data_IF_473868947698
#
_entry.id   IF_473868947698
#
_cell.length_a   1.000
_cell.length_b   1.000
_cell.length_c   1.000
_cell.angle_alpha   90.00
_cell.angle_beta   90.00
_cell.angle_gamma   90.00
#
_symmetry.space_group_name_H-M   'P 1'
#
loop_
_entity.id
_entity.type
_entity.pdbx_description
1 polymer ?
#
# COMPACT_ATOMS: atom_id res chain seq x y z
N UNK A 1 12.89 -5.92 1.16
CA UNK A 1 12.50 -5.39 0.13
C UNK A 1 11.11 -5.54 0.82
N UNK A 2 10.14 -4.50 0.70
CA UNK A 2 9.01 -4.09 1.05
C UNK A 2 7.95 -5.09 0.23
N UNK A 3 7.08 -5.75 1.25
CA UNK A 3 5.85 -6.25 0.94
C UNK A 3 4.64 -5.48 -0.36
N UNK A 4 4.31 -5.91 -1.42
CA UNK A 4 3.65 -6.04 -2.43
C UNK A 4 2.24 -4.91 -1.40
N UNK A 5 1.99 -5.64 -0.37
CA UNK A 5 0.49 -4.62 0.23
C UNK A 5 1.14 -3.57 0.95
N UNK A 6 2.18 -3.34 1.66
CA UNK A 6 2.74 -2.39 1.81
C UNK A 6 3.05 -0.97 0.66
N UNK A 7 3.47 -1.48 -0.37
CA UNK A 7 3.47 -0.88 -1.90
C UNK A 7 2.20 -0.15 -2.05
N UNK A 8 0.87 -0.94 -2.60
CA UNK A 8 -0.15 -0.73 -2.58
C UNK A 8 -1.24 -0.35 -1.37
N UNK A 9 -1.24 -0.49 -0.58
CA UNK A 9 -1.82 0.20 0.98
C UNK A 9 -1.26 0.71 2.08
N UNK A 10 -0.20 0.90 1.97
CA UNK A 10 1.07 0.71 3.42
C UNK A 10 1.11 2.14 3.40
N UNK A 11 0.92 2.49 4.77
CA UNK A 11 1.42 3.49 5.74
C UNK A 11 2.55 4.10 6.37
N UNK A 12 3.49 2.42 6.15
CA UNK A 12 4.75 2.33 6.56
C UNK A 12 5.74 3.62 6.38
N UNK A 13 5.95 4.57 7.05
CA UNK A 13 6.74 5.76 6.27
C UNK A 13 8.26 5.73 7.05
N UNK A 14 9.12 6.11 6.67
CA UNK A 14 10.88 6.21 7.24
C UNK A 14 11.62 6.15 6.26
N UNK A 15 12.63 6.24 6.78
CA UNK A 15 14.15 6.05 6.14
C UNK A 15 15.36 4.60 7.01
N UNK A 16 14.19 4.15 7.85
CA UNK A 16 15.31 3.37 8.52
C UNK A 16 14.21 1.56 8.69
N UNK A 17 13.96 0.57 7.64
CA UNK A 17 13.66 -0.55 8.40
C UNK A 17 14.06 -1.05 9.19
N UNK A 18 12.78 -1.60 9.83
CA UNK A 18 13.06 -2.06 11.23
C UNK A 18 13.07 -3.71 11.44
N UNK A 19 14.08 -3.88 11.79
CA UNK A 19 14.50 -5.93 12.00
C UNK A 19 13.05 -6.04 12.72
N UNK A 20 12.18 -7.22 11.67
CA UNK A 20 11.38 -7.96 12.36
C UNK A 20 11.60 -8.90 13.60
N UNK A 21 12.94 -9.72 13.63
CA UNK A 21 13.32 -10.32 15.31
C UNK A 21 13.61 -9.26 16.14
N UNK A 22 12.96 -8.62 16.20
CA UNK A 22 12.53 -7.56 17.05
C UNK A 22 11.31 -7.47 18.03
N UNK A 23 9.97 -7.93 17.10
CA UNK A 23 8.16 -8.67 17.30
C UNK A 23 7.85 -8.58 18.56
N UNK A 24 8.60 -10.13 18.92
CA UNK A 24 8.16 -10.64 19.95
C UNK A 24 8.68 -9.66 21.25
N UNK A 25 10.09 -9.31 21.41
CA UNK A 25 10.30 -7.78 22.34
C UNK A 25 9.21 -6.77 22.45
N UNK A 26 9.39 -6.57 21.35
CA UNK A 26 8.14 -5.20 21.55
C UNK A 26 7.03 -5.92 21.70
N UNK A 27 6.33 -6.58 21.01
CA UNK A 27 5.01 -7.54 21.74
C UNK A 27 4.78 -7.52 23.73
N UNK A 28 5.77 -7.88 23.81
CA UNK A 28 5.84 -7.86 25.39
C UNK A 28 5.79 -6.75 25.90
N UNK A 29 6.61 -5.87 25.74
CA UNK A 29 6.16 -4.48 25.81
C UNK A 29 5.12 -3.82 25.63
N UNK A 30 4.50 -3.74 24.70
CA UNK A 30 3.04 -3.88 24.47
C UNK A 30 1.62 -4.34 25.69
N UNK A 31 2.01 -5.79 25.94
CA UNK A 31 1.17 -6.21 26.94
C UNK A 31 1.18 -6.38 28.01
N UNK A 32 2.57 -5.36 28.92
CA UNK A 32 2.73 -5.24 29.92
C UNK A 32 2.54 -3.79 29.88
N UNK A 33 2.11 -2.99 28.92
CA UNK A 33 1.19 -1.41 29.18
C UNK A 33 -0.14 -1.72 28.59
N UNK A 34 -1.07 -3.06 28.34
CA UNK A 34 -2.17 -3.26 27.85
C UNK A 34 -2.62 -3.11 26.96
N UNK A 35 -1.81 -3.45 25.65
CA UNK A 35 -2.31 -3.24 24.63
C UNK A 35 -1.54 -4.81 23.79
N UNK A 36 -2.54 -4.88 22.85
CA UNK A 36 -2.84 -5.89 22.01
C UNK A 36 -2.06 -6.05 21.27
N UNK A 37 -1.97 -7.39 20.43
CA UNK A 37 -0.24 -7.22 19.22
C UNK A 37 -1.01 -6.18 17.96
N UNK A 38 -1.71 -5.76 17.92
CA UNK A 38 -2.05 -4.82 17.01
C UNK A 38 -1.93 -3.44 17.43
N UNK A 39 -1.71 -3.33 18.85
CA UNK A 39 -1.81 -1.69 18.96
C UNK A 39 -2.71 -1.10 19.74
N UNK A 40 -4.25 -1.95 20.34
CA UNK A 40 -5.23 -1.36 20.45
C UNK A 40 -4.97 -1.87 22.06
N UNK A 41 -5.68 -0.48 22.88
CA UNK A 41 -5.72 -0.44 24.15
C UNK A 41 -7.37 -0.61 24.59
N UNK A 42 -7.66 -1.41 25.51
CA UNK A 42 -9.24 -1.97 25.68
C UNK A 42 -9.92 -0.78 26.11
N UNK A 43 -8.95 0.29 26.98
CA UNK A 43 -9.79 1.36 27.62
C UNK A 43 -9.60 2.19 26.77
N UNK A 44 -9.20 2.53 25.51
CA UNK A 44 -9.21 3.56 24.16
C UNK A 44 -9.84 3.07 23.48
N UNK A 45 -10.60 4.51 22.62
CA UNK A 45 -11.91 4.00 21.60
C UNK A 45 -10.92 3.75 20.40
N UNK A 46 -9.50 4.20 20.16
CA UNK A 46 -9.03 4.30 19.17
C UNK A 46 -7.13 4.05 18.96
N UNK A 47 -7.22 5.43 19.74
CA UNK A 47 -5.66 5.37 20.06
C UNK A 47 -5.04 5.75 21.73
N UNK A 48 -4.33 5.57 21.94
CA UNK A 48 -4.20 5.67 23.17
C UNK A 48 -2.88 7.15 22.99
N UNK A 49 -3.02 7.72 24.23
CA UNK A 49 -1.68 9.40 23.89
C UNK A 49 -1.88 10.02 25.49
N UNK A 50 -0.86 9.66 26.08
CA UNK A 50 -0.23 10.54 27.37
C UNK A 50 0.92 11.67 26.87
N UNK A 51 1.64 11.89 27.97
CA UNK A 51 2.08 13.05 28.17
C UNK A 51 3.89 12.44 27.57
N UNK A 52 4.23 10.78 27.71
CA UNK A 52 5.10 10.53 27.15
C UNK A 52 4.96 9.71 26.23
N UNK A 53 3.76 9.62 25.50
CA UNK A 53 3.69 8.24 24.44
C UNK A 53 2.70 8.31 23.67
N UNK A 54 2.66 8.30 22.78
CA UNK A 54 0.97 7.59 21.68
C UNK A 54 1.17 6.39 21.08
N UNK A 55 0.28 5.58 21.08
CA UNK A 55 0.00 4.18 20.29
C UNK A 55 -1.42 4.09 19.75
N UNK A 56 -1.03 4.14 18.01
CA UNK A 56 -2.59 4.19 17.61
C UNK A 56 -2.40 2.22 16.58
N UNK A 57 -3.54 1.51 16.31
CA UNK A 57 -3.31 1.13 15.60
C UNK A 57 -3.40 1.20 14.21
N UNK A 58 -2.75 0.21 13.44
CA UNK A 58 -3.10 0.26 12.11
C UNK A 58 -4.53 1.33 11.59
N UNK A 59 -4.42 1.96 10.50
CA UNK A 59 -5.43 2.90 10.49
C UNK A 59 -5.94 2.07 8.89
N UNK A 60 -7.69 1.66 9.34
CA UNK A 60 -8.07 1.57 7.63
C UNK A 60 -9.06 2.09 7.11
N UNK A 61 -9.42 3.48 7.91
CA UNK A 61 -10.46 4.15 7.40
C UNK A 61 -9.80 5.37 6.30
N UNK A 62 -10.97 6.20 6.23
CA UNK A 62 -10.73 7.14 5.20
C UNK A 62 -10.09 8.73 5.87
N UNK A 63 -9.28 9.34 4.78
CA UNK A 63 -8.59 10.80 5.15
C UNK A 63 -9.62 11.11 5.71
N UNK A 64 -9.36 11.80 7.20
CA UNK A 64 -10.54 13.00 7.78
C UNK A 64 -10.21 14.16 7.42
N UNK A 65 -8.92 14.26 6.70
CA UNK A 65 -8.62 16.28 6.81
C UNK A 65 -8.97 16.87 5.76
N UNK A 66 -9.31 16.22 4.39
CA UNK A 66 -10.21 16.60 3.59
C UNK A 66 -8.68 16.73 2.45
N UNK A 67 -7.80 15.79 2.79
CA UNK A 67 -6.99 15.45 1.68
C UNK A 67 -7.59 14.69 0.18
N UNK A 68 -8.18 13.76 0.83
CA UNK A 68 -8.84 12.78 -0.20
C UNK A 68 -10.07 13.30 -1.19
N UNK A 69 -10.67 14.34 -0.80
CA UNK A 69 -11.61 15.53 -1.25
C UNK A 69 -10.92 16.04 -2.77
N UNK A 70 -9.62 16.84 -2.08
CA UNK A 70 -8.67 18.08 -2.74
C UNK A 70 -7.63 17.32 -3.92
N UNK A 71 -7.59 15.97 -3.48
CA UNK A 71 -6.53 15.36 -4.38
C UNK A 71 -7.92 14.49 -5.72
N UNK A 72 -9.15 14.09 -5.21
CA UNK A 72 -10.10 14.19 -6.20
C UNK A 72 -10.54 14.98 -7.03
N UNK A 73 -10.91 16.37 -6.16
CA UNK A 73 -11.09 17.37 -7.41
C UNK A 73 -10.33 17.82 -8.07
N UNK A 74 -8.83 17.79 -7.80
CA UNK A 74 -7.58 17.80 -8.71
C UNK A 74 -7.92 16.99 -9.62
N UNK A 75 -7.07 15.75 -9.65
CA UNK A 75 -7.71 14.60 -10.23
C UNK A 75 -8.89 14.68 -11.37
N UNK A 76 -10.02 15.08 -11.32
CA UNK A 76 -11.15 15.44 -11.59
C UNK A 76 -10.88 16.93 -12.80
N UNK A 77 -10.41 17.67 -12.08
CA UNK A 77 -10.15 19.25 -12.64
C UNK A 77 -9.02 18.96 -14.03
N UNK A 78 -7.85 18.15 -13.76
CA UNK A 78 -6.76 18.10 -14.21
C UNK A 78 -6.16 16.71 -15.04
N UNK A 79 -7.32 16.62 -16.46
CA UNK A 79 -6.72 15.62 -17.18
C UNK A 79 -5.58 15.79 -18.01
N UNK A 80 -5.41 14.58 -18.32
CA UNK A 80 -3.76 14.15 -19.50
C UNK A 80 -4.36 15.03 -20.96
N UNK A 81 -3.35 15.72 -21.59
CA UNK A 81 -3.33 16.33 -22.59
C UNK A 81 -3.84 15.43 -23.70
N UNK A 82 -4.19 16.10 -24.35
CA UNK A 82 -5.06 15.14 -25.79
C UNK A 82 -3.93 14.29 -26.22
N UNK A 83 -3.08 14.75 -26.65
CA UNK A 83 -2.04 14.11 -26.96
C UNK A 83 -0.88 13.24 -25.83
N UNK A 84 -1.05 13.03 -24.68
CA UNK A 84 -0.58 11.65 -23.90
C UNK A 84 -0.50 10.16 -24.05
N UNK A 85 0.67 9.96 -24.06
CA UNK A 85 0.56 8.58 -24.27
C UNK A 85 -0.43 7.64 -23.83
N UNK A 86 -1.01 7.96 -22.08
CA UNK A 86 -2.00 7.56 -21.92
C UNK A 86 -3.31 7.59 -22.05
N UNK A 87 -3.75 9.14 -22.78
CA UNK A 87 -5.30 8.80 -23.66
C UNK A 87 -4.68 8.05 -25.07
N UNK A 88 -3.57 8.23 -25.34
CA UNK A 88 -3.81 7.49 -27.06
C UNK A 88 -3.30 5.96 -26.46
N UNK A 89 -3.05 5.42 -25.44
CA UNK A 89 -3.03 4.00 -25.04
C UNK A 89 -4.51 3.55 -24.51
N UNK A 90 -5.37 4.50 -23.71
CA UNK A 90 -7.24 3.85 -23.66
C UNK A 90 -7.85 4.10 -24.81
N UNK A 91 -7.36 4.44 -26.02
CA UNK A 91 -7.92 3.88 -27.50
C UNK A 91 -7.16 2.91 -27.95
N UNK A 92 -6.26 2.17 -27.62
CA UNK A 92 -5.73 1.29 -27.98
C UNK A 92 -7.14 -0.30 -27.69
N UNK A 93 -7.58 -0.72 -28.90
CA UNK A 93 -8.05 -2.30 -29.22
C UNK A 93 -7.31 -3.50 -28.17
N UNK A 94 -6.67 -2.56 -27.31
CA UNK A 94 -5.78 -3.89 -26.69
C UNK A 94 -6.74 -5.42 -26.02
N UNK A 95 -7.76 -5.31 -26.07
CA UNK A 95 -8.28 -6.46 -25.60
C UNK A 95 -9.54 -7.22 -26.68
N UNK A 96 -9.04 -7.02 -27.92
CA UNK A 96 -9.51 -8.07 -29.22
C UNK A 96 -9.59 -9.10 -29.06
N UNK A 97 -9.07 -9.71 -28.35
CA UNK A 97 -9.27 -11.14 -28.25
C UNK A 97 -10.41 -11.57 -26.86
N UNK A 98 -10.53 -10.98 -26.12
CA UNK A 98 -11.42 -10.91 -24.79
C UNK A 98 -12.65 -11.90 -24.66
N UNK A 99 -13.55 -11.42 -25.90
CA UNK A 99 -14.60 -12.01 -26.48
C UNK A 99 -14.77 -13.53 -26.75
N UNK A 100 -14.03 -14.28 -27.45
CA UNK A 100 -13.82 -15.28 -27.91
C UNK A 100 -12.77 -15.92 -26.45
N UNK A 101 -12.06 -15.52 -25.76
CA UNK A 101 -11.15 -15.95 -24.38
C UNK A 101 -12.78 -16.32 -23.71
N UNK A 102 -13.35 -15.44 -23.43
CA UNK A 102 -14.67 -15.61 -22.57
C UNK A 102 -15.46 -16.81 -23.16
N UNK A 103 -15.47 -16.70 -24.46
CA UNK A 103 -16.32 -17.92 -24.92
C UNK A 103 -15.77 -19.42 -24.99
N UNK A 104 -14.15 -19.56 -24.97
CA UNK A 104 -13.42 -20.75 -24.57
C UNK A 104 -13.88 -20.98 -23.10
N UNK A 105 -13.62 -20.26 -22.59
CA UNK A 105 -13.81 -19.96 -21.01
C UNK A 105 -14.77 -20.98 -20.50
N UNK A 106 -16.13 -20.48 -20.63
CA UNK A 106 -17.66 -21.11 -20.69
C UNK A 106 -17.44 -22.15 -21.05
N UNK A 107 -16.97 -22.36 -22.65
CA UNK A 107 -17.31 -24.16 -22.75
C UNK A 107 -16.29 -24.80 -22.04
N UNK A 108 -15.05 -24.17 -21.51
CA UNK A 108 -14.34 -25.07 -20.53
C UNK A 108 -14.79 -25.63 -19.39
N UNK A 109 -15.54 -24.58 -18.76
CA UNK A 109 -16.61 -24.40 -17.50
C UNK A 109 -17.36 -25.34 -17.59
N UNK A 110 -18.53 -25.87 -18.98
CA UNK A 110 -19.01 -26.94 -19.12
C UNK A 110 -18.86 -28.04 -19.19
N UNK A 111 -17.61 -28.39 -19.18
CA UNK A 111 -17.17 -29.99 -19.49
C UNK A 111 -16.92 -30.43 -17.94
N UNK A 112 -16.73 -31.63 -17.53
CA UNK A 112 -16.50 -32.51 -16.28
C UNK A 112 -15.10 -32.22 -16.73
N UNK A 113 -14.43 -32.25 -14.84
CA UNK A 113 -12.91 -32.19 -15.30
C UNK A 113 -12.18 -33.25 -15.17
N UNK A 114 -10.87 -33.04 -16.28
CA UNK A 114 -10.31 -34.29 -16.85
C UNK A 114 -11.24 -34.99 -18.16
N UNK A 115 -12.06 -34.26 -18.85
CA UNK A 115 -12.47 -34.37 -20.24
C UNK A 115 -11.89 -34.27 -21.59
N UNK A 116 -11.58 -34.75 -22.38
CA UNK A 116 -10.92 -34.49 -23.78
C UNK A 116 -11.45 -33.51 -24.13
N UNK A 117 -12.67 -33.24 -24.30
CA UNK A 117 -13.44 -31.75 -24.49
C UNK A 117 -12.78 -30.31 -23.66
N UNK A 118 -12.85 -30.61 -22.51
CA UNK A 118 -11.97 -29.80 -21.29
C UNK A 118 -10.39 -29.36 -22.03
N UNK A 119 -9.51 -30.15 -22.16
CA UNK A 119 -8.53 -29.99 -22.67
C UNK A 119 -7.93 -29.69 -23.55
N UNK A 120 -8.86 -29.69 -25.02
CA UNK A 120 -9.30 -29.03 -26.42
C UNK A 120 -9.66 -27.16 -26.11
N UNK A 121 -10.75 -27.31 -25.12
CA UNK A 121 -10.57 -25.85 -24.59
C UNK A 121 -9.99 -25.07 -24.46
N UNK A 122 -9.42 -25.85 -23.14
CA UNK A 122 -8.35 -24.81 -22.55
C UNK A 122 -6.79 -25.01 -23.46
N UNK A 123 -6.36 -25.46 -24.42
CA UNK A 123 -5.68 -25.56 -25.49
C UNK A 123 -6.19 -24.16 -26.34
N UNK A 124 -7.37 -24.03 -26.78
CA UNK A 124 -7.60 -22.77 -27.19
C UNK A 124 -7.90 -21.64 -26.59
N UNK A 125 -8.49 -21.80 -25.13
CA UNK A 125 -7.87 -20.58 -24.22
C UNK A 125 -6.47 -19.59 -24.25
N UNK A 126 -5.79 -20.72 -24.35
CA UNK A 126 -4.18 -20.90 -23.96
C UNK A 126 -3.82 -19.98 -25.52
N UNK A 127 -4.33 -20.73 -26.45
CA UNK A 127 -3.77 -20.12 -28.07
C UNK A 127 -4.05 -18.78 -27.94
N UNK A 128 -5.47 -18.34 -27.57
CA UNK A 128 -6.35 -16.87 -27.71
C UNK A 128 -5.56 -16.09 -26.64
N UNK A 129 -5.18 -16.32 -25.27
CA UNK A 129 -4.04 -15.57 -24.50
C UNK A 129 -3.04 -14.95 -25.07
N UNK A 130 -2.14 -16.07 -26.12
CA UNK A 130 -0.96 -15.82 -26.41
C UNK A 130 -1.06 -15.31 -27.51
N UNK A 131 -2.24 -15.11 -28.28
CA UNK A 131 -2.80 -14.17 -29.12
C UNK A 131 -2.96 -12.67 -28.68
N UNK A 132 -3.70 -12.82 -27.66
CA UNK A 132 -3.89 -11.11 -26.83
C UNK A 132 -2.95 -10.73 -26.50
N UNK A 133 -1.88 -11.53 -25.75
CA UNK A 133 -0.14 -10.93 -25.47
C UNK A 133 0.74 -10.02 -26.73
N UNK A 134 0.54 -10.85 -28.00
CA UNK A 134 1.24 -10.67 -29.28
C UNK A 134 1.16 -9.30 -29.22
N UNK A 135 -0.49 -9.32 -29.54
CA UNK A 135 -1.66 -8.11 -30.14
C UNK A 135 -1.23 -6.79 -29.24
N UNK A 136 -1.42 -7.14 -27.80
CA UNK A 136 -1.40 -6.26 -26.86
C UNK A 136 0.31 -5.34 -27.22
N UNK A 137 1.57 -6.17 -26.83
CA UNK A 137 2.55 -5.95 -26.75
C UNK A 137 2.81 -5.33 -28.73
N UNK A 138 2.51 -5.36 -29.80
CA UNK A 138 2.25 -4.82 -30.74
C UNK A 138 1.88 -3.26 -30.74
N UNK A 139 0.59 -3.10 -29.96
CA UNK A 139 0.13 -2.17 -30.05
C UNK A 139 1.10 -1.20 -29.14
N UNK A 140 1.30 -1.57 -28.13
CA UNK A 140 2.05 -0.71 -26.99
C UNK A 140 3.29 -0.76 -27.26
N UNK A 141 4.04 -1.26 -28.30
CA UNK A 141 5.25 -0.94 -29.12
C UNK A 141 5.75 -0.01 -29.74
N UNK A 142 4.04 0.08 -30.68
CA UNK A 142 4.20 0.98 -31.26
C UNK A 142 3.78 2.43 -31.15
N UNK A 143 3.01 2.57 -29.56
CA UNK A 143 3.04 3.76 -29.41
C UNK A 143 4.25 3.95 -28.59
N UNK A 144 4.91 3.46 -28.00
CA UNK A 144 5.73 3.40 -26.92
C UNK A 144 7.01 4.45 -28.23
N UNK A 145 7.07 4.01 -29.96
CA UNK A 145 8.05 4.22 -30.89
C UNK A 145 7.40 5.77 -31.20
N UNK A 146 5.98 5.67 -31.30
CA UNK A 146 5.06 7.07 -31.81
C UNK A 146 5.31 8.12 -30.72
N UNK A 147 5.80 7.76 -29.64
CA UNK A 147 5.87 8.95 -28.15
C UNK A 147 7.10 9.04 -27.57
N UNK A 148 8.73 8.73 -28.44
CA UNK A 148 9.79 8.82 -28.34
C UNK A 148 10.17 7.84 -26.95
N UNK A 149 9.15 6.76 -26.26
CA UNK A 149 9.72 6.06 -25.31
C UNK A 149 10.19 4.85 -25.69
N UNK A 150 11.70 4.32 -25.00
CA UNK A 150 12.29 3.15 -25.21
C UNK A 150 10.72 1.73 -24.58
N UNK A 151 10.97 1.50 -25.48
CA UNK A 151 10.24 -0.27 -25.18
C UNK A 151 10.27 -1.08 -23.86
N UNK A 152 12.20 -1.29 -23.75
CA UNK A 152 12.44 -1.77 -22.44
C UNK A 152 11.66 -3.43 -22.07
N UNK A 153 11.95 -3.91 -23.42
CA UNK A 153 10.90 -5.39 -23.18
C UNK A 153 9.54 -5.14 -22.56
N UNK A 154 8.92 -4.23 -22.44
CA UNK A 154 7.36 -4.26 -22.21
C UNK A 154 6.96 -3.17 -20.65
N UNK A 155 8.40 -3.58 -20.15
CA UNK A 155 8.36 -2.91 -18.66
C UNK A 155 8.19 -1.84 -18.45
N UNK A 156 6.80 -1.46 -17.57
CA UNK A 156 6.41 0.11 -17.07
C UNK A 156 5.90 0.55 -18.25
N UNK A 157 5.56 0.19 -19.34
CA UNK A 157 5.24 0.92 -20.46
C UNK A 157 3.15 1.48 -20.24
N UNK A 158 2.54 0.81 -19.42
CA UNK A 158 1.48 1.26 -19.24
C UNK A 158 1.48 2.61 -18.04
N UNK A 159 2.87 2.87 -17.68
CA UNK A 159 2.50 3.81 -16.54
C UNK A 159 3.33 5.26 -17.11
N UNK A 160 3.94 5.38 -18.39
CA UNK A 160 4.10 6.39 -19.12
C UNK A 160 3.33 7.31 -19.07
N UNK A 161 3.66 8.94 -18.94
CA UNK A 161 3.22 9.77 -19.49
C UNK A 161 4.22 10.95 -20.54
N UNK A 162 3.52 11.72 -20.91
CA UNK A 162 4.11 12.21 -21.90
C UNK A 162 3.68 14.06 -22.01
N UNK A 163 3.06 14.06 -20.75
CA UNK A 163 2.61 15.23 -21.03
C UNK A 163 2.88 16.01 -19.78
N UNK A 164 2.49 17.15 -18.90
CA UNK A 164 2.90 18.42 -18.58
C UNK A 164 2.15 17.77 -17.06
N UNK A 165 1.65 16.35 -17.08
CA UNK A 165 0.71 15.98 -15.86
C UNK A 165 1.16 15.54 -14.77
N UNK A 166 2.44 14.87 -14.97
CA UNK A 166 3.35 14.51 -14.12
C UNK A 166 3.80 15.77 -13.32
N UNK A 167 4.42 16.76 -13.89
CA UNK A 167 4.87 17.65 -13.06
C UNK A 167 3.70 18.62 -12.72
N UNK A 168 2.23 18.59 -12.73
CA UNK A 168 1.15 19.27 -12.11
C UNK A 168 1.28 18.61 -10.82
N UNK A 169 1.10 17.54 -11.07
CA UNK A 169 0.95 16.27 -9.90
C UNK A 169 1.77 16.51 -8.94
N UNK A 170 3.13 16.81 -9.52
CA UNK A 170 4.08 16.85 -8.23
C UNK A 170 4.03 18.35 -7.34
N UNK A 171 3.66 18.97 -8.29
CA UNK A 171 3.05 20.63 -7.89
C UNK A 171 1.80 20.25 -6.68
N UNK A 172 1.19 19.43 -7.12
CA UNK A 172 0.19 19.10 -5.72
C UNK A 172 0.40 19.15 -4.99
N UNK A 173 0.98 17.70 -5.09
CA UNK A 173 1.44 17.09 -3.92
C UNK A 173 2.30 17.68 -2.94
N UNK A 174 2.94 18.79 -3.45
CA UNK A 174 4.47 19.89 -2.49
C UNK A 174 3.39 21.06 -1.99
N UNK A 175 2.01 21.15 -2.43
CA UNK A 175 1.20 22.07 -2.07
C UNK A 175 0.29 21.92 -1.24
N UNK A 176 -0.47 20.20 -1.45
CA UNK A 176 -1.22 19.95 -0.18
C UNK A 176 -0.35 18.64 0.17
N UNK A 177 -0.44 18.70 1.71
CA UNK A 177 0.00 17.65 2.22
C UNK A 177 -1.52 17.24 3.42
N UNK A 178 -1.39 15.76 3.65
CA UNK A 178 -2.07 16.16 4.99
C UNK A 178 -1.96 16.74 6.27
N UNK A 179 -2.95 16.66 6.65
CA UNK A 179 -2.89 18.12 8.14
C UNK A 179 -2.52 16.92 8.79
N UNK A 180 -1.23 17.41 10.20
CA UNK A 180 -0.15 16.73 10.68
C UNK A 180 -0.91 15.81 11.51
N UNK A 181 -2.51 15.49 12.04
CA UNK A 181 -3.14 14.98 12.77
C UNK A 181 -3.95 13.84 12.19
N UNK A 182 -4.16 14.07 10.81
CA UNK A 182 -4.41 13.08 10.02
C UNK A 182 -4.28 11.25 10.46
N UNK A 183 -5.14 10.71 10.52
CA UNK A 183 -5.07 9.29 11.28
C UNK A 183 -3.88 8.39 9.84
N UNK A 184 -4.21 8.87 9.12
CA UNK A 184 -3.72 8.26 7.40
C UNK A 184 -1.91 8.17 7.64
N UNK A 185 -1.17 9.83 8.13
CA UNK A 185 -0.20 9.97 8.80
C UNK A 185 0.84 9.84 9.46
N UNK A 186 -0.22 9.72 10.64
CA UNK A 186 0.12 10.11 11.94
C UNK A 186 0.95 8.55 12.37
N UNK A 187 2.28 8.81 12.97
CA UNK A 187 2.86 7.48 13.36
C UNK A 187 1.88 6.37 14.34
N UNK A 188 2.69 5.03 14.07
CA UNK A 188 1.50 4.29 14.76
C UNK A 188 2.17 3.97 16.50
N UNK A 189 2.88 4.49 16.14
CA UNK A 189 4.10 4.89 17.49
C UNK A 189 4.79 6.03 17.61
N UNK A 190 4.58 7.17 18.96
CA UNK A 190 5.65 8.03 18.58
C UNK A 190 6.12 8.32 20.16
N UNK A 191 7.51 8.16 20.34
CA UNK A 191 7.85 8.38 21.56
C UNK A 191 8.40 10.00 21.93
N UNK A 192 7.47 10.86 22.68
CA UNK A 192 7.27 12.53 22.46
C UNK A 192 8.93 12.91 23.21
N UNK A 193 9.29 12.09 24.22
CA UNK A 193 11.02 13.03 24.83
C UNK A 193 11.45 12.79 23.73
N UNK A 194 11.91 11.90 22.89
CA UNK A 194 13.15 11.50 21.69
C UNK A 194 12.87 11.86 20.59
N UNK A 195 11.56 12.19 20.17
CA UNK A 195 10.64 12.31 19.00
C UNK A 195 10.93 10.83 17.93
N UNK A 196 11.13 9.64 18.34
CA UNK A 196 11.20 8.64 17.53
C UNK A 196 9.88 8.03 17.45
N UNK A 197 9.87 7.89 15.87
CA UNK A 197 8.77 7.63 14.93
C UNK A 197 8.70 6.40 14.73
N UNK A 198 7.26 5.51 14.67
CA UNK A 198 7.67 4.13 14.22
C UNK A 198 6.38 4.07 13.28
N UNK A 199 6.37 3.60 12.03
CA UNK A 199 4.92 2.99 11.20
C UNK A 199 5.39 1.95 10.99
N UNK A 200 4.04 1.00 11.19
CA UNK A 200 3.82 -0.29 10.39
C UNK A 200 2.68 -0.19 9.70
N UNK A 201 2.46 -1.48 8.64
CA UNK A 201 1.56 -2.29 8.49
C UNK A 201 0.99 -3.34 8.68
N UNK A 202 -0.13 -2.60 9.04
CA UNK A 202 -1.29 -3.69 9.58
C UNK A 202 -0.92 -4.12 11.58
N UNK A 203 0.01 -4.24 11.76
CA UNK A 203 0.74 -4.84 13.23
C UNK A 203 2.36 -4.56 13.49
N UNK A 204 2.65 -4.18 14.45
CA UNK A 204 3.77 -4.05 14.83
C UNK A 204 4.94 -4.48 14.12
N UNK A 205 5.81 -3.89 13.82
CA UNK A 205 6.93 -4.63 13.13
C UNK A 205 6.38 -5.26 11.92
N UNK A 206 5.86 -4.90 11.24
CA UNK A 206 5.67 -5.69 9.65
C UNK A 206 5.78 -4.52 9.18
N UNK A 207 6.86 -4.74 8.26
CA UNK A 207 7.25 -3.96 7.05
C UNK A 207 7.07 -2.43 7.53
N UNK A 208 7.97 -2.19 9.12
CA UNK A 208 7.91 -1.19 9.53
C UNK A 208 8.61 -0.46 9.28
N UNK A 209 8.90 0.72 9.32
CA UNK A 209 9.65 1.78 9.19
C UNK A 209 9.71 3.12 10.64
N UNK A 210 11.17 3.37 10.51
CA UNK A 210 11.12 4.33 11.66
C UNK A 210 12.10 5.54 11.42
N UNK A 211 11.81 6.59 12.49
CA UNK A 211 12.94 7.91 11.92
C UNK A 211 14.54 7.93 12.16
N UNK A 212 14.73 6.80 12.87
CA UNK A 212 15.91 6.43 13.17
C UNK A 212 16.34 4.69 13.40
N UNK A 213 17.46 4.26 13.22
CA UNK A 213 17.43 2.70 13.33
C UNK A 213 16.88 2.18 15.01
N UNK A 214 16.17 0.97 14.99
CA UNK A 214 15.43 1.02 15.96
C UNK A 214 16.59 -0.45 16.68
N UNK A 215 16.60 -0.05 17.92
CA UNK A 215 17.89 -0.95 18.48
C UNK A 215 17.50 -1.82 19.16
N UNK A 216 17.82 -2.84 20.04
CA UNK A 216 17.16 -3.67 21.32
C UNK A 216 17.53 -1.94 22.50
N UNK A 217 18.25 -1.21 22.66
CA UNK A 217 18.81 -0.58 23.99
C UNK A 217 17.87 0.94 23.94
N UNK A 218 17.39 1.11 22.50
CA UNK A 218 16.66 2.34 22.21
C UNK A 218 15.12 1.92 22.76
N UNK A 219 14.75 0.51 22.43
CA UNK A 219 13.78 0.61 22.92
C UNK A 219 13.31 0.21 24.18
N UNK A 220 14.22 -0.63 24.50
CA UNK A 220 14.45 -0.99 26.14
C UNK A 220 13.87 0.52 26.90
N UNK A 221 14.98 1.60 27.02
CA UNK A 221 14.23 3.05 27.14
C UNK A 221 13.26 3.51 27.15
N UNK A 222 12.91 3.17 25.83
CA UNK A 222 11.44 4.17 25.39
C UNK A 222 10.40 3.40 26.00
N UNK A 223 10.39 2.20 26.05
CA UNK A 223 8.81 1.33 26.70
C UNK A 223 9.57 1.32 28.25
N UNK A 224 11.05 1.86 28.81
CA UNK A 224 10.66 2.22 30.16
C UNK A 224 9.85 3.42 30.56
N UNK A 225 10.04 4.29 30.01
CA UNK A 225 9.93 6.01 30.23
C UNK A 225 7.72 5.59 30.06
N UNK A 226 7.78 4.98 28.84
CA UNK A 226 6.02 4.90 28.35
C UNK A 226 5.39 3.74 29.81
N UNK A 227 5.89 2.36 30.12
CA UNK A 227 5.90 1.41 31.04
C UNK A 227 5.13 2.95 33.10
N UNK A 228 6.71 3.30 32.96
CA UNK A 228 6.67 4.55 33.88
C UNK A 228 5.62 5.24 34.03
N UNK A 229 4.63 5.74 32.66
CA UNK A 229 3.78 7.01 32.57
C UNK A 229 2.51 6.21 32.86
N UNK A 230 2.07 5.04 32.41
CA UNK A 230 1.06 4.21 32.66
C UNK A 230 0.17 4.42 33.92
N UNK A 231 -1.05 4.40 33.54
CA UNK A 231 -1.48 4.43 35.45
C UNK A 231 -1.39 2.61 35.64
N UNK A 232 -0.91 2.44 37.31
CA UNK A 232 -1.17 1.29 37.52
C UNK A 232 -2.54 0.03 37.10
N UNK A 233 -1.98 -0.95 36.03
CA UNK A 233 -3.20 -2.08 35.69
C UNK A 233 -3.17 -2.38 36.83
N UNK A 234 -5.26 -2.32 36.67
CA UNK A 234 -6.17 -3.43 38.07
C UNK A 234 -5.18 -4.49 37.82
N UNK A 235 -5.25 -4.79 39.44
CA UNK A 235 -4.34 -6.06 39.40
C UNK A 235 -5.71 -7.28 38.86
N UNK A 236 -5.28 -7.84 38.04
CA UNK A 236 -5.60 -9.15 37.32
C UNK A 236 -5.63 -10.38 38.76
N UNK A 237 -6.39 -10.55 39.98
CA UNK A 237 -5.92 -11.62 40.21
C UNK A 237 -5.98 -12.75 39.52
N UNK A 238 -4.74 -13.23 39.00
CA UNK A 238 -4.04 -14.48 37.96
C UNK A 238 -5.00 -15.54 38.51
N UNK A 239 -5.99 -15.87 38.27
CA UNK A 239 -6.52 -17.19 38.12
C UNK A 239 -6.11 -18.48 37.52
#
# INVERSE_FOLDING_TARGET
>A
MMELGNIIFGNSRGNHPVDRGLQDEFYSYMEEMGFDSYGNNPSAEWAFENEIFRIQPYYWGDCTCGYAERESEWCGANSHGPNCYQIKMRGLDMDKYRPQIDAALEERNRHPWCSPKEDAAQDEVDRLCKLERVHKDKLLKRLCAECGIDWNGGRGCMVHCTCDYRSRWTGFLEANDHASDCPIITPNFLHKPSGFRLDWYKYPLRDSYSSEPLTRKLMRSMFADCIASMPPLPHTDKR
#
